data_IF_621178578380
#
_entry.id   IF_621178578380
#
_cell.length_a   1.000
_cell.length_b   1.000
_cell.length_c   1.000
_cell.angle_alpha   90.00
_cell.angle_beta   90.00
_cell.angle_gamma   90.00
#
_symmetry.space_group_name_H-M   'P 1'
#
loop_
_entity.id
_entity.type
_entity.pdbx_description
1 polymer ?
#
# COMPACT_ATOMS: atom_id res chain seq x y z
N UNK A 1 -0.61 -8.79 -18.50
CA UNK A 1 -1.07 -7.43 -17.97
C UNK A 1 -2.67 -7.52 -17.39
N UNK A 2 -3.77 -8.75 -18.00
CA UNK A 2 -4.91 -9.68 -17.32
C UNK A 2 -5.06 -10.24 -15.64
N UNK A 3 -3.80 -10.83 -15.41
CA UNK A 3 -3.44 -11.47 -14.23
C UNK A 3 -3.55 -9.78 -13.09
N UNK A 4 -3.03 -9.14 -13.49
CA UNK A 4 -2.88 -7.68 -12.38
C UNK A 4 -4.46 -7.36 -12.52
N UNK A 5 -5.31 -7.36 -13.38
CA UNK A 5 -6.82 -6.53 -13.62
C UNK A 5 -7.77 -7.74 -13.38
N UNK A 6 -7.86 -8.91 -12.69
CA UNK A 6 -8.26 -9.60 -12.49
C UNK A 6 -8.01 -10.18 -11.22
N UNK A 7 -6.84 -9.49 -10.71
CA UNK A 7 -6.53 -9.38 -9.21
C UNK A 7 -7.17 -8.29 -8.17
N UNK A 8 -7.13 -7.15 -9.16
CA UNK A 8 -7.89 -5.71 -8.26
C UNK A 8 -9.29 -5.96 -8.61
N UNK A 9 -9.78 -6.55 -9.93
CA UNK A 9 -11.45 -7.06 -9.87
C UNK A 9 -11.94 -7.98 -9.09
N UNK A 10 -11.00 -8.98 -8.51
CA UNK A 10 -11.85 -9.85 -7.46
C UNK A 10 -11.85 -8.78 -6.22
N UNK A 11 -10.68 -8.26 -5.87
CA UNK A 11 -10.40 -7.73 -4.47
C UNK A 11 -11.69 -6.60 -4.17
N UNK A 12 -11.86 -5.73 -5.17
CA UNK A 12 -13.08 -5.03 -5.28
C UNK A 12 -14.59 -5.58 -4.91
N UNK A 13 -14.54 -6.81 -5.49
CA UNK A 13 -15.90 -7.67 -5.68
C UNK A 13 -15.62 -7.78 -4.00
N UNK A 14 -15.10 -8.72 -4.13
CA UNK A 14 -14.94 -9.15 -2.24
C UNK A 14 -15.26 -7.72 -1.28
N UNK A 15 -14.67 -7.20 -1.02
CA UNK A 15 -14.61 -6.35 -0.66
C UNK A 15 -16.09 -5.53 -0.19
N UNK A 16 -16.64 -5.23 -1.63
CA UNK A 16 -17.59 -4.76 -1.77
C UNK A 16 -18.71 -5.92 -1.40
N UNK A 17 -18.82 -7.17 -1.57
CA UNK A 17 -19.85 -7.95 -1.29
C UNK A 17 -19.58 -7.97 0.02
N UNK A 18 -18.39 -8.32 0.79
CA UNK A 18 -18.61 -7.90 2.15
C UNK A 18 -19.24 -7.07 3.07
N UNK A 19 -18.55 -6.08 3.02
CA UNK A 19 -19.16 -4.25 3.44
C UNK A 19 -20.94 -4.46 3.27
N UNK A 20 -21.51 -4.55 1.53
CA UNK A 20 -22.64 -4.61 1.37
C UNK A 20 -23.45 -5.95 2.42
N UNK A 21 -22.87 -7.09 2.79
CA UNK A 21 -23.57 -7.90 3.50
C UNK A 21 -23.72 -7.77 4.76
N UNK A 22 -22.79 -7.26 5.58
CA UNK A 22 -22.71 -6.73 7.09
C UNK A 22 -23.47 -5.72 7.46
N UNK A 23 -23.76 -4.40 6.13
CA UNK A 23 -24.38 -3.41 6.17
C UNK A 23 -25.72 -3.19 5.94
N UNK A 24 -25.84 -4.06 4.88
CA UNK A 24 -26.89 -3.74 3.64
C UNK A 24 -27.17 -2.23 2.66
N UNK A 25 -26.00 -1.56 2.91
CA UNK A 25 -25.79 -0.31 2.34
C UNK A 25 -24.68 -0.22 1.58
N UNK A 26 -25.51 -0.33 -0.47
CA UNK A 26 -24.15 -0.17 -1.22
C UNK A 26 -23.52 1.13 -1.56
N UNK A 27 -23.85 1.89 -0.64
CA UNK A 27 -22.92 3.32 -0.96
C UNK A 27 -21.38 2.69 0.18
N UNK A 28 -21.59 2.30 1.34
CA UNK A 28 -20.44 1.53 2.14
C UNK A 28 -19.85 0.92 1.19
N UNK A 29 -20.68 -0.36 0.81
CA UNK A 29 -19.63 -0.83 -0.12
C UNK A 29 -18.86 -0.58 -1.05
N UNK A 30 -19.51 0.94 -2.05
CA UNK A 30 -18.57 1.36 -2.92
C UNK A 30 -17.38 2.55 -2.01
N UNK A 31 -17.71 2.81 -1.25
CA UNK A 31 -16.56 3.77 -0.84
C UNK A 31 -15.26 2.86 -0.08
N UNK A 32 -15.65 1.70 0.39
CA UNK A 32 -14.24 0.66 0.76
C UNK A 32 -13.62 0.16 -0.49
N UNK A 33 -14.15 -0.36 -2.02
CA UNK A 33 -13.78 -0.45 -3.11
C UNK A 33 -12.58 0.91 -3.20
N UNK A 34 -12.93 1.79 -3.39
CA UNK A 34 -11.81 3.11 -3.30
C UNK A 34 -11.08 3.32 -2.40
N UNK A 35 -11.35 3.01 -1.02
CA UNK A 35 -10.38 3.23 0.20
C UNK A 35 -9.27 2.14 -0.16
N UNK A 36 -9.37 0.78 -0.96
CA UNK A 36 -8.08 -0.30 -0.68
C UNK A 36 -6.68 0.42 -1.77
N UNK A 37 -7.44 1.19 -2.92
CA UNK A 37 -5.95 1.76 -3.40
C UNK A 37 -5.39 3.00 -2.40
N UNK A 38 -6.43 3.60 -2.12
CA UNK A 38 -5.89 4.78 -1.11
C UNK A 38 -5.37 4.43 0.07
N UNK A 39 -5.35 3.43 0.13
CA UNK A 39 -4.65 2.53 1.72
C UNK A 39 -3.22 2.06 1.38
N UNK A 40 -3.19 1.50 0.03
CA UNK A 40 -2.02 0.69 -0.85
C UNK A 40 -1.21 1.90 -0.94
N UNK A 41 -1.15 2.66 -1.76
CA UNK A 41 -0.87 4.12 -1.74
C UNK A 41 -0.33 4.68 -0.95
N UNK A 42 -1.40 4.86 -0.01
CA UNK A 42 -0.54 5.84 1.68
C UNK A 42 0.17 4.15 2.27
N UNK A 43 -0.04 3.29 2.20
CA UNK A 43 0.71 2.76 2.82
C UNK A 43 2.45 2.73 2.04
N UNK A 44 2.06 2.48 1.40
CA UNK A 44 3.60 2.49 -0.03
C UNK A 44 4.19 3.70 0.24
N UNK A 45 3.60 5.21 0.46
CA UNK A 45 4.08 6.14 1.05
C UNK A 45 4.67 6.54 2.19
N UNK A 46 3.98 5.70 3.21
CA UNK A 46 5.04 5.23 4.74
C UNK A 46 5.94 4.31 4.68
N UNK A 47 5.91 3.28 3.75
CA UNK A 47 6.71 2.03 3.64
C UNK A 47 7.91 3.28 3.00
N UNK A 48 8.28 4.01 2.17
CA UNK A 48 9.24 4.38 1.82
C UNK A 48 9.48 5.56 2.38
N UNK A 49 8.49 6.62 2.95
CA UNK A 49 9.34 7.03 3.93
C UNK A 49 10.06 6.94 5.17
N UNK A 50 9.71 5.32 5.71
CA UNK A 50 10.56 4.55 6.94
C UNK A 50 11.54 4.14 6.63
N UNK A 51 11.35 3.77 5.14
CA UNK A 51 12.91 2.88 4.72
C UNK A 51 13.79 3.72 4.48
N UNK A 52 13.40 4.81 3.57
CA UNK A 52 14.31 6.11 3.41
C UNK A 52 14.98 6.43 4.27
N UNK A 53 14.43 6.72 5.54
CA UNK A 53 15.14 6.98 6.71
C UNK A 53 15.64 5.98 7.14
N UNK A 54 15.58 4.89 7.30
CA UNK A 54 16.80 4.03 7.35
C UNK A 54 18.16 3.68 6.56
N UNK A 55 17.50 3.95 5.28
CA UNK A 55 18.83 3.94 4.50
C UNK A 55 19.90 5.30 4.12
N UNK A 56 19.22 6.45 4.41
CA UNK A 56 20.45 7.59 4.65
C UNK A 56 21.16 7.53 6.14
N UNK A 57 20.85 6.18 6.94
CA UNK A 57 22.24 6.62 8.17
C UNK A 57 22.82 5.39 8.02
N UNK A 58 22.74 4.60 6.73
CA UNK A 58 23.49 3.53 6.05
C UNK A 58 24.33 3.82 5.12
N UNK A 59 24.19 5.10 4.21
CA UNK A 59 25.30 5.99 3.45
C UNK A 59 25.78 6.55 3.94
N UNK A 60 25.97 7.23 5.33
CA UNK A 60 26.75 8.24 6.30
C UNK A 60 27.81 7.06 7.24
N UNK A 61 27.27 5.93 7.24
CA UNK A 61 28.45 5.00 8.26
C UNK A 61 29.65 4.41 6.73
N UNK A 62 29.17 4.33 5.60
CA UNK A 62 29.94 3.79 4.40
C UNK A 62 31.03 4.78 4.05
N UNK A 63 30.56 5.92 4.28
CA UNK A 63 31.33 7.02 3.52
C UNK A 63 32.55 7.43 4.96
N UNK A 64 32.49 7.58 5.62
CA UNK A 64 33.65 7.14 6.94
C UNK A 64 34.38 5.94 6.96
N UNK A 65 33.78 4.61 6.49
CA UNK A 65 34.50 3.84 6.57
C UNK A 65 35.94 3.55 5.38
N UNK A 66 35.30 4.09 4.08
CA UNK A 66 36.07 4.61 2.57
C UNK A 66 37.11 5.57 3.39
N UNK A 67 36.75 6.60 4.01
CA UNK A 67 37.77 7.51 4.17
C UNK A 67 38.71 7.45 5.27
N UNK A 68 38.64 5.94 6.12
CA UNK A 68 39.83 6.26 7.19
C UNK A 68 40.75 4.78 6.76
N UNK A 69 40.42 3.86 5.26
CA UNK A 69 41.28 2.93 5.35
C UNK A 69 42.04 3.27 3.32
#
# INVERSE_FOLDING_TARGET
MAKTVSFGVMHVSVAFTLVWLMTGDVVLGGAVALIEPVVNTVAYYFHEKFWAARKAREQSRQMDSVHVA
#
